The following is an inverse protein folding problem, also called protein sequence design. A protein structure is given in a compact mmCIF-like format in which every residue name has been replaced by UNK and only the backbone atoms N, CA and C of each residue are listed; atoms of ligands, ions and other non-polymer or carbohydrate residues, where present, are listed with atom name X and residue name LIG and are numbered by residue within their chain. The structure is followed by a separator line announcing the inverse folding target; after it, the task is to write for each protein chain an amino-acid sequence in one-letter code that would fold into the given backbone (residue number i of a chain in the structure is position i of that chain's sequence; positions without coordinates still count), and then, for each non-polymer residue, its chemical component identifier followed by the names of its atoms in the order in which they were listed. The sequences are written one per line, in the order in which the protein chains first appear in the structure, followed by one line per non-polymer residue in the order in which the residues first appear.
data_IF_601254462420
#
_entry.id   IF_601254462420
#
_cell.length_a   1.000
_cell.length_b   1.000
_cell.length_c   1.000
_cell.angle_alpha   90.00
_cell.angle_beta   90.00
_cell.angle_gamma   90.00
#
_symmetry.space_group_name_H-M   'P 1'
#
loop_
_entity.id
_entity.type
_entity.pdbx_description
1 polymer ?
#
# COMPACT_ATOMS: atom_id res chain seq x y z
N UNK A 1 10.94 11.88 1.48
CA UNK A 1 12.29 12.76 1.72
C UNK A 1 12.87 13.05 3.05
N UNK A 2 13.66 12.10 3.55
CA UNK A 2 14.30 11.69 5.28
C UNK A 2 14.53 13.24 5.91
N UNK A 3 14.42 12.97 6.86
CA UNK A 3 13.94 14.50 8.08
C UNK A 3 15.29 15.12 8.16
N UNK A 4 16.53 13.79 8.13
CA UNK A 4 17.50 13.99 8.38
C UNK A 4 18.75 14.54 7.43
N UNK A 5 17.95 14.29 6.26
CA UNK A 5 19.32 14.21 4.73
C UNK A 5 19.92 16.00 5.23
N UNK A 6 21.17 15.67 4.39
CA UNK A 6 22.15 16.44 4.36
C UNK A 6 21.69 17.60 2.74
N UNK A 7 21.03 16.87 2.00
CA UNK A 7 20.92 17.46 0.73
C UNK A 7 19.08 17.12 0.51
N UNK A 8 18.91 17.88 1.22
CA UNK A 8 17.11 17.78 1.02
C UNK A 8 16.35 18.42 -0.35
N UNK A 9 17.02 19.14 -0.76
CA UNK A 9 16.58 20.16 -1.98
C UNK A 9 17.06 19.10 -3.30
N UNK A 10 18.44 18.14 -3.51
CA UNK A 10 18.49 17.51 -4.43
C UNK A 10 17.58 16.61 -4.48
N UNK A 11 17.18 15.71 -3.26
CA UNK A 11 16.19 14.35 -3.09
C UNK A 11 15.36 15.13 -3.58
N UNK A 12 14.57 16.42 -3.57
CA UNK A 12 13.12 16.92 -3.83
C UNK A 12 13.70 17.13 -5.61
N UNK A 13 14.79 17.19 -6.03
CA UNK A 13 14.92 17.13 -7.51
C UNK A 13 14.76 16.06 -7.80
N UNK A 14 15.24 14.75 -7.51
CA UNK A 14 15.27 13.14 -7.92
C UNK A 14 13.64 13.00 -7.94
N UNK A 15 12.78 13.35 -6.64
CA UNK A 15 11.55 13.06 -6.68
C UNK A 15 10.46 13.35 -7.44
N UNK A 16 10.42 14.72 -8.35
CA UNK A 16 10.08 15.66 -9.30
C UNK A 16 10.13 15.04 -10.36
N UNK A 17 11.29 14.31 -10.73
CA UNK A 17 12.26 13.81 -12.02
C UNK A 17 11.17 12.15 -11.76
N UNK A 18 11.44 11.79 -11.13
CA UNK A 18 10.79 9.94 -11.04
C UNK A 18 9.34 9.76 -10.78
N UNK A 19 8.59 11.03 -10.36
CA UNK A 19 7.78 11.51 -10.08
C UNK A 19 6.59 11.98 -11.18
N UNK A 20 7.49 12.53 -12.52
CA UNK A 20 7.18 12.83 -13.90
C UNK A 20 6.24 11.50 -14.70
N UNK A 21 6.04 12.68 -15.62
CA UNK A 21 5.07 11.73 -16.60
C UNK A 21 6.11 10.67 -17.59
N UNK A 22 6.81 11.27 -17.72
CA UNK A 22 8.34 10.47 -18.37
C UNK A 22 8.67 9.26 -17.71
N UNK A 23 9.00 9.34 -16.53
CA UNK A 23 9.66 8.46 -15.84
C UNK A 23 8.86 7.17 -15.20
N UNK A 24 6.94 7.62 -15.40
CA UNK A 24 5.87 7.03 -14.97
C UNK A 24 5.36 6.15 -16.20
N UNK A 25 5.49 6.39 -17.48
CA UNK A 25 5.30 5.94 -18.86
C UNK A 25 6.70 4.97 -18.81
N UNK A 26 7.66 5.15 -18.73
CA UNK A 26 8.95 4.00 -18.50
C UNK A 26 8.52 3.22 -18.02
N UNK A 27 8.04 3.37 -16.67
CA UNK A 27 7.08 2.14 -15.69
C UNK A 27 6.42 1.11 -16.59
N UNK A 28 5.05 2.20 -17.41
CA UNK A 28 4.17 1.30 -18.01
C UNK A 28 5.14 0.16 -19.42
N UNK A 29 6.17 0.62 -19.59
CA UNK A 29 6.49 0.16 -20.86
C UNK A 29 7.54 -1.10 -20.25
N UNK A 30 8.30 -0.76 -19.60
CA UNK A 30 8.44 -2.25 -18.56
C UNK A 30 7.50 -3.49 -17.94
N UNK A 31 6.21 -2.98 -18.76
CA UNK A 31 4.96 -3.86 -18.38
C UNK A 31 4.37 -4.11 -16.88
N UNK A 32 5.91 -3.32 -15.73
CA UNK A 32 5.39 -3.61 -14.46
C UNK A 32 4.63 -2.65 -13.50
N UNK A 33 3.94 -1.64 -13.95
CA UNK A 33 3.39 -0.45 -13.16
C UNK A 33 1.90 -0.24 -13.81
N UNK A 34 1.05 -0.17 -12.74
CA UNK A 34 -0.31 0.47 -12.87
C UNK A 34 0.12 2.38 -12.84
N UNK A 35 0.32 3.25 -13.64
CA UNK A 35 0.68 4.62 -13.41
C UNK A 35 -0.60 4.86 -12.45
N UNK A 36 0.05 5.73 -11.36
CA UNK A 36 -1.07 6.21 -10.65
C UNK A 36 -1.41 8.10 -11.11
N UNK A 37 -0.79 8.65 -12.39
CA UNK A 37 -1.18 9.75 -12.86
C UNK A 37 -1.88 9.27 -14.20
N UNK A 38 -3.36 10.34 -13.68
CA UNK A 38 -4.24 9.82 -14.80
C UNK A 38 -3.77 10.10 -16.02
N UNK A 39 -2.86 11.33 -16.50
CA UNK A 39 -2.62 11.70 -17.80
C UNK A 39 -2.03 10.18 -18.38
N UNK A 40 -1.14 9.71 -17.97
CA UNK A 40 -0.09 8.57 -18.27
C UNK A 40 -0.98 7.27 -18.85
N UNK A 41 -2.32 7.29 -17.15
CA UNK A 41 -3.23 5.98 -17.36
C UNK A 41 -4.19 6.02 -19.03
N UNK A 42 -4.39 7.32 -19.04
CA UNK A 42 -5.18 7.54 -20.67
C UNK A 42 -4.94 7.54 -21.64
N UNK A 43 -2.89 6.86 -21.45
CA UNK A 43 -2.37 7.12 -22.73
C UNK A 43 -2.47 5.47 -23.34
N UNK A 44 -2.35 5.22 -24.75
CA UNK A 44 -2.62 4.46 -25.72
C UNK A 44 -1.28 3.06 -25.18
N UNK A 45 -0.26 3.61 -24.85
CA UNK A 45 0.99 2.79 -24.34
C UNK A 45 0.70 1.96 -22.86
N UNK A 46 -0.28 2.68 -21.98
CA UNK A 46 -0.80 1.39 -21.02
C UNK A 46 -1.68 0.71 -21.65
N UNK A 47 -2.32 0.85 -22.70
CA UNK A 47 -3.28 -0.19 -23.35
C UNK A 47 -2.72 -1.35 -23.68
N UNK A 48 -1.05 -1.05 -24.39
CA UNK A 48 -0.38 -1.69 -24.97
C UNK A 48 0.51 -2.29 -24.27
N UNK A 49 1.30 -2.00 -23.35
CA UNK A 49 2.71 -2.37 -22.68
C UNK A 49 1.97 -2.74 -20.90
N UNK A 50 1.12 -2.41 -20.81
CA UNK A 50 0.08 -2.58 -19.42
C UNK A 50 -0.20 -4.24 -19.35
N UNK A 51 -1.17 -4.62 -18.03
CA UNK A 51 -1.35 -6.05 -18.21
C UNK A 51 -2.97 -5.99 -18.82
N UNK A 52 -3.05 -7.53 -19.18
CA UNK A 52 -4.54 -7.52 -19.80
C UNK A 52 -5.67 -6.69 -18.98
N UNK A 53 -6.77 -6.32 -19.57
CA UNK A 53 -8.03 -5.81 -18.74
C UNK A 53 -7.29 -4.46 -17.66
N UNK A 54 -6.50 -3.41 -18.82
CA UNK A 54 -5.83 -1.93 -17.76
C UNK A 54 -6.96 -1.76 -17.16
N UNK A 55 -8.36 -1.15 -18.07
CA UNK A 55 -8.98 -0.57 -18.01
C UNK A 55 -10.20 -0.97 -16.19
N UNK A 56 -10.05 -1.98 -16.03
CA UNK A 56 -10.37 -2.65 -14.81
C UNK A 56 -9.65 -2.19 -13.45
N UNK A 57 -8.45 -1.87 -13.21
CA UNK A 57 -7.66 -1.36 -12.38
C UNK A 57 -8.62 -0.08 -12.29
N UNK A 58 -8.65 0.88 -13.05
CA UNK A 58 -9.74 2.20 -12.91
C UNK A 58 -11.07 2.33 -12.59
N UNK A 59 -11.31 1.36 -13.58
CA UNK A 59 -13.34 1.17 -12.92
C UNK A 59 -13.42 0.33 -11.33
N UNK A 60 -12.09 0.02 -10.81
CA UNK A 60 -12.50 -0.71 -9.47
C UNK A 60 -12.09 0.44 -8.68
N UNK A 61 -12.13 1.89 -8.87
CA UNK A 61 -11.40 2.85 -7.94
C UNK A 61 -13.27 3.31 -7.29
N UNK A 62 -13.89 2.84 -7.82
CA UNK A 62 -15.20 3.43 -7.96
C UNK A 62 -15.76 3.10 -6.92
N UNK A 63 -15.54 1.93 -6.02
CA UNK A 63 -15.58 1.14 -5.15
C UNK A 63 -14.35 0.93 -3.93
N UNK A 64 -13.08 1.41 -4.93
CA UNK A 64 -12.17 0.94 -3.47
C UNK A 64 -12.00 2.17 -2.37
N UNK A 65 -11.36 1.46 -1.21
CA UNK A 65 -11.28 2.73 -0.45
C UNK A 65 -9.74 2.68 0.06
N UNK A 66 -8.90 3.66 0.30
CA UNK A 66 -8.00 4.01 0.56
C UNK A 66 -7.76 3.01 1.99
N UNK A 67 -6.59 2.74 1.99
CA UNK A 67 -6.23 1.31 3.11
C UNK A 67 -5.72 2.63 4.05
N UNK A 68 -6.14 2.36 5.17
CA UNK A 68 -6.22 3.28 6.12
C UNK A 68 -4.09 2.87 6.86
N UNK A 69 -3.32 3.50 6.72
CA UNK A 69 -1.85 3.65 7.31
C UNK A 69 -1.81 3.87 8.58
N UNK A 70 -2.35 4.01 9.91
CA UNK A 70 -2.10 4.17 11.05
C UNK A 70 -0.12 4.29 11.57
N UNK A 71 0.07 5.07 12.63
CA UNK A 71 1.56 4.96 12.67
C UNK A 71 1.97 4.02 13.35
N UNK A 72 1.31 2.46 14.06
CA UNK A 72 1.56 1.64 14.40
C UNK A 72 0.89 0.26 14.06
N UNK A 73 0.90 0.84 12.06
CA UNK A 73 0.43 -0.32 11.45
C UNK A 73 1.44 -1.79 11.75
N UNK A 74 3.39 -1.31 11.66
CA UNK A 74 3.96 -2.14 12.19
C UNK A 74 3.52 -2.69 13.15
N UNK A 75 3.01 -2.51 14.07
CA UNK A 75 2.22 -3.61 15.27
C UNK A 75 1.64 -4.79 15.26
N UNK A 76 0.21 -3.64 14.61
CA UNK A 76 -1.40 -4.20 14.28
C UNK A 76 -1.16 -5.40 13.51
N UNK A 77 -0.09 -5.44 12.02
CA UNK A 77 -0.15 -6.32 11.25
C UNK A 77 0.57 -7.49 11.60
N UNK A 78 1.63 -7.41 12.37
CA UNK A 78 2.22 -8.81 12.67
C UNK A 78 1.47 -9.55 13.80
N UNK A 79 0.59 -8.42 14.61
CA UNK A 79 -0.46 -9.39 15.50
C UNK A 79 -1.39 -10.30 14.51
N UNK A 80 -2.05 -9.45 13.71
CA UNK A 80 -3.21 -9.95 13.19
C UNK A 80 -2.61 -10.72 12.43
N UNK A 81 -1.56 -11.13 11.37
CA UNK A 81 -1.15 -12.17 10.61
C UNK A 81 -0.72 -13.47 11.49
N UNK A 82 -0.21 -13.48 12.72
CA UNK A 82 0.11 -14.63 13.78
C UNK A 82 -1.18 -15.40 13.78
N UNK A 83 -2.04 -14.52 14.10
CA UNK A 83 -3.73 -15.11 14.58
C UNK A 83 -4.39 -15.31 13.49
N UNK A 84 -4.20 -15.00 12.45
CA UNK A 84 -4.90 -15.24 11.14
C UNK A 84 -4.19 -16.88 10.46
N UNK A 85 -3.21 -17.25 10.19
CA UNK A 85 -2.21 -17.95 10.44
C UNK A 85 -2.48 -19.38 11.16
N UNK A 86 -2.98 -19.12 12.13
CA UNK A 86 -3.93 -20.37 13.15
C UNK A 86 -5.08 -21.09 12.77
N UNK A 87 -5.66 -19.48 12.13
CA UNK A 87 -7.29 -19.99 11.33
C UNK A 87 -7.01 -20.81 9.67
N UNK A 88 -6.09 -20.17 9.16
CA UNK A 88 -5.76 -20.44 7.97
C UNK A 88 -5.05 -22.41 8.17
N UNK A 89 -4.45 -22.61 8.98
CA UNK A 89 -4.00 -23.86 9.18
C UNK A 89 -5.23 -24.89 10.21
N UNK A 90 -6.12 -24.01 10.37
CA UNK A 90 -6.79 -25.01 11.38
C UNK A 90 -6.97 -25.02 12.65
N UNK A 91 -5.71 -24.43 13.09
CA UNK A 91 -5.76 -24.53 14.87
C UNK A 91 -6.49 -23.97 15.57
N UNK A 92 -6.75 -23.29 14.93
CA UNK A 92 -8.55 -22.24 16.02
C UNK A 92 -9.32 -22.10 15.13
N UNK A 93 -10.62 -21.83 15.64
CA UNK A 93 -11.44 -21.29 15.23
C UNK A 93 -11.29 -19.98 14.51
N UNK A 94 -12.05 -19.07 13.54
CA UNK A 94 -12.30 -17.48 13.67
C UNK A 94 -12.39 -16.94 14.59
N UNK A 95 -13.58 -16.96 15.28
CA UNK A 95 -14.04 -16.55 16.81
C UNK A 95 -12.88 -16.53 18.01
N UNK A 96 -12.17 -17.50 18.01
CA UNK A 96 -11.02 -17.78 18.78
C UNK A 96 -9.84 -17.00 18.89
N UNK A 97 -9.50 -17.22 16.92
CA UNK A 97 -8.14 -16.61 16.80
C UNK A 97 -8.19 -15.19 17.01
N UNK A 98 -9.19 -14.61 16.68
CA UNK A 98 -9.86 -13.12 16.20
C UNK A 98 -9.87 -12.31 17.68
N UNK A 99 -10.21 -13.27 18.82
CA UNK A 99 -10.80 -12.51 20.34
C UNK A 99 -9.08 -12.71 20.61
N UNK A 100 -8.22 -13.93 20.90
CA UNK A 100 -7.09 -13.68 20.64
C UNK A 100 -5.76 -12.49 20.12
N UNK A 101 -6.31 -12.40 19.00
CA UNK A 101 -5.87 -10.86 18.38
C UNK A 101 -6.18 -9.74 18.93
N UNK A 102 -7.60 -9.80 19.36
CA UNK A 102 -8.14 -8.33 20.15
C UNK A 102 -7.80 -8.22 21.13
N UNK A 103 -7.09 -9.39 22.03
CA UNK A 103 -6.68 -9.17 23.88
C UNK A 103 -5.23 -8.96 23.82
N UNK A 104 -4.32 -9.01 22.47
CA UNK A 104 -3.27 -8.54 22.52
C UNK A 104 -3.20 -7.10 21.62
N UNK A 105 -3.83 -6.83 20.67
CA UNK A 105 -3.96 -5.32 20.29
C UNK A 105 -4.68 -4.27 20.89
N UNK A 106 -5.10 -4.73 22.34
CA UNK A 106 -6.62 -3.82 22.93
C UNK A 106 -4.98 -2.96 23.85
N UNK A 107 -4.58 -3.49 24.36
CA UNK A 107 -2.92 -2.65 25.12
C UNK A 107 -2.16 -2.04 24.32
N UNK A 108 -2.08 -2.28 22.83
CA UNK A 108 -0.95 -1.36 22.10
C UNK A 108 -2.09 -0.27 21.59
N UNK A 109 -2.75 -0.50 21.37
CA UNK A 109 -3.88 0.50 21.29
C UNK A 109 -4.21 1.74 22.00
N UNK A 110 -4.23 1.45 23.66
CA UNK A 110 -3.80 1.97 24.59
C UNK A 110 -3.05 2.91 25.20
N UNK A 111 -1.61 2.24 24.37
CA UNK A 111 -0.58 3.20 24.40
C UNK A 111 -0.13 4.19 23.79
N UNK A 112 -1.17 3.86 22.48
CA UNK A 112 -1.01 5.30 21.66
C UNK A 112 -2.13 6.61 21.96
N UNK A 113 -3.50 5.96 22.77
CA UNK A 113 -4.07 7.20 23.31
C UNK A 113 -3.31 8.07 24.08
N UNK A 114 -2.23 7.55 24.79
CA UNK A 114 -1.54 7.97 26.13
C UNK A 114 -0.50 8.91 25.62
N UNK A 115 0.06 8.91 24.15
CA UNK A 115 1.50 9.45 23.83
C UNK A 115 0.45 10.66 22.81
#
# INVERSE_FOLDING_TARGET
ISSSSKTPQEAWEAVKLLSGPDASLDMVKLGGNIPALRSVAEMSEFMEYGPPNTALFYDSLDFATTVPSPRNFNIIEPILNRHYASIWNGERTVEEALNAAQEELVPEMEKLQSA
#
